data_IF_502420314404
#
_entry.id   IF_502420314404
#
_cell.length_a   1.000
_cell.length_b   1.000
_cell.length_c   1.000
_cell.angle_alpha   90.00
_cell.angle_beta   90.00
_cell.angle_gamma   90.00
#
_symmetry.space_group_name_H-M   'P 1'
#
loop_
_entity.id
_entity.type
_entity.pdbx_description
1 polymer ?
#
# COMPACT_ATOMS: atom_id res chain seq x y z
N UNK A 1 2.54 11.09 4.81
CA UNK A 1 2.26 10.88 6.94
C UNK A 1 0.82 11.23 7.08
N UNK A 2 0.29 9.77 7.27
CA UNK A 2 -1.17 9.45 8.08
C UNK A 2 -1.55 9.52 9.45
N UNK A 3 -2.24 10.02 9.63
CA UNK A 3 -2.81 9.80 11.17
C UNK A 3 -4.31 9.72 11.28
N UNK A 4 -4.62 8.30 11.82
CA UNK A 4 -5.89 7.74 11.91
C UNK A 4 -6.46 7.09 13.32
N UNK A 5 -7.82 7.45 13.92
CA UNK A 5 -8.02 7.15 14.71
C UNK A 5 -9.01 5.92 14.42
N UNK A 6 -8.59 4.42 15.19
CA UNK A 6 -9.03 3.22 14.95
C UNK A 6 -9.95 2.87 15.76
N UNK A 7 -11.02 2.26 15.17
CA UNK A 7 -12.08 1.56 15.96
C UNK A 7 -12.70 0.27 15.80
N UNK A 8 -12.74 -0.59 16.86
CA UNK A 8 -12.96 -2.21 16.43
C UNK A 8 -14.65 -1.87 16.15
N UNK A 9 -15.29 -2.83 15.08
CA UNK A 9 -16.26 -2.88 14.71
C UNK A 9 -16.76 -4.01 15.10
N UNK A 10 -16.36 -5.03 14.91
CA UNK A 10 -16.20 -6.43 15.10
C UNK A 10 -14.90 -7.15 15.99
N UNK A 11 -14.55 -8.46 15.71
CA UNK A 11 -13.78 -9.08 16.31
C UNK A 11 -12.14 -9.39 15.05
N UNK A 12 -12.86 -8.78 14.16
CA UNK A 12 -12.19 -8.91 12.82
C UNK A 12 -11.62 -7.74 11.86
N UNK A 13 -12.56 -6.84 12.03
CA UNK A 13 -12.62 -5.72 11.30
C UNK A 13 -12.49 -4.37 12.67
N UNK A 14 -11.39 -3.34 12.22
CA UNK A 14 -11.46 -1.93 12.54
C UNK A 14 -11.84 -1.12 11.47
N UNK A 15 -12.85 0.05 12.09
CA UNK A 15 -12.78 1.51 11.39
C UNK A 15 -11.64 2.63 11.33
N UNK A 16 -11.39 2.88 10.35
CA UNK A 16 -10.16 4.26 10.57
C UNK A 16 -11.03 5.48 9.53
N UNK A 17 -10.51 6.19 10.72
CA UNK A 17 -10.80 7.68 9.63
C UNK A 17 -9.87 8.62 10.78
N UNK A 18 -9.43 9.64 9.99
CA UNK A 18 -7.91 10.09 9.86
C UNK A 18 -7.36 11.05 9.03
N UNK A 19 -6.67 12.20 8.70
CA UNK A 19 -6.17 12.55 8.11
C UNK A 19 -4.60 12.07 7.33
N UNK A 20 -4.91 12.32 5.81
CA UNK A 20 -3.71 11.77 5.47
C UNK A 20 -3.05 13.12 4.78
N UNK A 21 -1.42 12.98 4.69
CA UNK A 21 -0.90 14.28 3.83
C UNK A 21 0.29 14.07 3.21
N UNK A 22 0.20 13.88 1.65
CA UNK A 22 1.17 13.31 0.80
C UNK A 22 2.63 14.61 1.26
N UNK A 23 3.57 13.99 1.17
CA UNK A 23 5.11 14.67 1.50
C UNK A 23 5.35 14.73 0.28
N UNK A 24 5.36 13.77 -0.76
CA UNK A 24 5.50 14.07 -2.01
C UNK A 24 4.76 12.93 -3.15
N UNK A 25 4.62 13.09 -4.55
CA UNK A 25 5.06 14.07 -5.08
C UNK A 25 4.78 15.54 -4.66
N UNK A 26 5.29 16.71 -4.99
CA UNK A 26 4.98 18.14 -4.93
C UNK A 26 3.73 18.10 -6.40
N UNK A 27 2.84 19.51 -5.82
CA UNK A 27 2.66 19.92 -4.60
C UNK A 27 1.60 18.72 -3.76
N UNK A 28 2.18 19.18 -1.98
CA UNK A 28 1.78 18.04 -1.17
C UNK A 28 -0.02 17.95 -1.24
N UNK A 29 -0.69 17.19 -0.77
CA UNK A 29 -1.82 16.61 -0.84
C UNK A 29 -2.82 16.59 0.66
N UNK A 30 -3.75 17.30 1.18
CA UNK A 30 -4.51 17.04 2.08
C UNK A 30 -5.53 16.44 2.21
N UNK A 31 -5.61 15.12 2.94
CA UNK A 31 -7.17 14.25 2.66
C UNK A 31 -7.49 13.99 4.25
N UNK A 32 -8.61 14.36 3.76
CA UNK A 32 -9.79 13.53 4.90
C UNK A 32 -9.62 12.17 4.38
N UNK A 33 -9.63 11.16 5.50
CA UNK A 33 -9.82 9.56 5.52
C UNK A 33 -10.52 8.61 5.93
N UNK A 34 -11.14 7.92 5.31
CA UNK A 34 -11.85 6.59 5.95
C UNK A 34 -11.70 5.47 5.49
N UNK A 35 -11.70 4.19 5.97
CA UNK A 35 -11.43 2.89 5.85
C UNK A 35 -11.76 2.14 7.20
N UNK A 36 -11.51 0.61 6.47
CA UNK A 36 -11.36 -0.90 7.66
C UNK A 36 -10.01 -0.94 7.41
N UNK A 37 -9.64 -1.85 8.24
CA UNK A 37 -8.81 -2.90 8.20
C UNK A 37 -8.92 -3.82 8.92
N UNK A 38 -8.93 -4.81 8.81
CA UNK A 38 -9.30 -6.56 9.46
C UNK A 38 -8.49 -7.37 8.44
N UNK A 39 -9.06 -8.74 9.14
CA UNK A 39 -8.74 -9.94 8.37
C UNK A 39 -9.95 -10.29 8.25
N UNK A 40 -10.17 -10.58 6.37
CA UNK A 40 -11.05 -10.76 5.47
C UNK A 40 -10.62 -12.28 5.72
N UNK A 41 -11.61 -12.86 4.47
CA UNK A 41 -11.85 -14.41 4.57
C UNK A 41 -10.72 -15.04 3.46
N UNK A 42 -10.13 -15.89 4.69
CA UNK A 42 -8.70 -17.16 3.98
C UNK A 42 -7.41 -16.12 4.74
N UNK A 43 -8.01 -15.45 5.60
CA UNK A 43 -6.56 -15.00 6.84
C UNK A 43 -6.32 -14.09 5.83
N UNK A 44 -6.86 -13.16 4.94
CA UNK A 44 -6.49 -11.99 4.28
C UNK A 44 -6.14 -10.41 4.69
N UNK A 45 -5.23 -9.95 5.52
CA UNK A 45 -5.39 -8.82 6.20
C UNK A 45 -5.74 -7.64 4.79
N UNK A 46 -6.64 -7.03 5.13
CA UNK A 46 -6.61 -6.10 4.29
C UNK A 46 -7.07 -4.67 5.03
N UNK A 47 -6.57 -3.89 4.44
CA UNK A 47 -6.95 -2.47 4.39
C UNK A 47 -7.42 -1.45 3.50
N UNK A 48 -8.48 -1.21 3.52
CA UNK A 48 -8.98 -0.69 2.22
C UNK A 48 -9.29 1.58 2.82
N UNK A 49 -8.64 1.99 2.22
CA UNK A 49 -8.65 3.33 2.42
C UNK A 49 -9.28 4.30 1.40
N UNK A 50 -10.40 5.32 1.92
CA UNK A 50 -10.84 6.42 0.97
C UNK A 50 -10.51 7.16 1.31
N UNK A 51 -10.45 8.31 0.26
CA UNK A 51 -9.43 9.86 0.81
C UNK A 51 -10.10 10.34 -0.47
N UNK A 52 -10.32 11.40 0.51
CA UNK A 52 -11.45 13.13 0.27
C UNK A 52 -10.46 14.22 -0.20
N UNK A 53 -9.94 14.67 -0.67
CA UNK A 53 -9.14 15.50 -0.70
C UNK A 53 -9.77 17.10 -1.11
N UNK A 54 -8.89 18.17 -1.77
CA UNK A 54 -8.99 19.57 -2.01
C UNK A 54 -9.59 19.54 -3.58
N UNK A 55 -10.55 20.36 -4.11
CA UNK A 55 -11.52 20.13 -5.41
C UNK A 55 -12.38 19.04 -5.78
N UNK A 56 -12.29 18.53 -5.00
CA UNK A 56 -13.33 17.47 -5.25
C UNK A 56 -12.38 16.05 -5.49
N UNK A 57 -11.39 15.74 -4.92
CA UNK A 57 -10.35 14.76 -5.45
C UNK A 57 -10.72 13.72 -4.50
N UNK A 58 -10.76 12.55 -5.05
CA UNK A 58 -11.10 11.06 -4.27
C UNK A 58 -10.08 10.38 -4.43
N UNK A 59 -9.44 10.05 -4.06
CA UNK A 59 -8.70 8.40 -3.86
C UNK A 59 -9.08 7.25 -3.25
N UNK A 60 -8.77 6.10 -3.38
CA UNK A 60 -9.09 4.48 -3.22
C UNK A 60 -7.54 4.27 -2.48
N UNK A 61 -6.75 3.55 -1.59
CA UNK A 61 -6.38 2.75 -1.30
C UNK A 61 -6.31 1.24 -1.06
N UNK A 62 -6.20 0.41 -1.59
CA UNK A 62 -6.35 -1.01 -0.86
C UNK A 62 -5.22 -1.91 -0.82
N UNK A 63 -4.85 -2.67 0.16
CA UNK A 63 -3.73 -3.27 0.51
C UNK A 63 -4.06 -4.56 1.00
N UNK A 64 -3.41 -6.07 0.43
CA UNK A 64 -3.80 -6.86 0.72
C UNK A 64 -2.72 -7.98 1.24
N UNK A 65 -2.65 -8.86 2.30
CA UNK A 65 -1.08 -9.18 2.77
C UNK A 65 -1.72 -10.63 3.41
N UNK A 66 -1.01 -11.46 2.86
CA UNK A 66 -0.86 -12.74 3.32
C UNK A 66 0.03 -13.32 4.63
N UNK A 67 -0.28 -13.72 5.90
CA UNK A 67 0.92 -14.43 6.13
C UNK A 67 0.86 -16.25 5.63
N UNK A 68 1.80 -16.71 4.97
CA UNK A 68 2.07 -18.23 5.15
C UNK A 68 2.90 -18.86 5.38
N UNK A 69 2.71 -19.81 6.73
CA UNK A 69 3.87 -20.36 7.32
C UNK A 69 3.95 -21.84 6.38
N UNK A 70 4.94 -21.51 6.15
CA UNK A 70 5.97 -22.62 5.11
C UNK A 70 6.75 -23.92 6.34
N UNK A 71 7.34 -23.07 7.17
CA UNK A 71 8.21 -23.90 8.56
C UNK A 71 7.43 -23.25 9.34
N UNK A 72 8.30 -23.98 10.99
CA UNK A 72 8.13 -23.44 11.93
C UNK A 72 8.79 -21.88 12.14
N UNK A 73 9.59 -21.71 11.42
CA UNK A 73 10.68 -20.58 11.33
C UNK A 73 10.52 -19.69 9.50
N UNK A 74 9.93 -20.41 9.02
CA UNK A 74 10.06 -19.56 7.60
C UNK A 74 8.15 -19.17 7.33
N UNK A 75 8.26 -17.87 6.79
CA UNK A 75 6.97 -17.78 6.53
C UNK A 75 7.11 -17.03 4.86
N UNK A 76 6.25 -16.75 4.25
CA UNK A 76 5.94 -16.05 3.20
C UNK A 76 4.90 -14.98 3.16
N UNK A 77 5.19 -13.97 2.52
CA UNK A 77 4.11 -12.87 2.90
C UNK A 77 4.06 -11.98 1.00
N UNK A 78 3.38 -12.87 0.60
CA UNK A 78 2.63 -12.27 -0.61
C UNK A 78 1.86 -10.57 -0.31
N UNK A 79 2.04 -9.65 -0.71
CA UNK A 79 1.45 -8.77 -0.71
C UNK A 79 0.88 -7.75 -2.06
N UNK A 80 -0.47 -7.32 -2.55
CA UNK A 80 -0.87 -6.62 -2.71
C UNK A 80 -1.47 -4.97 -2.72
N UNK A 81 -0.74 -4.25 -3.25
CA UNK A 81 -1.33 -2.46 -2.94
C UNK A 81 -2.20 -2.20 -4.32
N UNK A 82 -2.98 -1.31 -4.67
CA UNK A 82 -3.94 -0.98 -5.52
C UNK A 82 -3.91 0.74 -4.88
N UNK A 83 -3.75 1.72 -5.67
CA UNK A 83 -4.26 2.60 -5.81
C UNK A 83 -4.99 3.55 -6.90
N UNK A 84 -6.03 4.11 -6.38
CA UNK A 84 -7.30 4.24 -7.57
C UNK A 84 -7.41 5.66 -7.07
N UNK A 85 -7.64 6.74 -8.57
CA UNK A 85 -7.71 8.18 -8.08
C UNK A 85 -9.18 8.04 -9.23
N UNK A 86 -9.96 8.99 -8.84
CA UNK A 86 -11.58 9.34 -9.28
C UNK A 86 -11.25 10.32 -10.98
N UNK A 87 -9.92 11.23 -10.47
CA UNK A 87 -9.62 12.47 -11.35
C UNK A 87 -8.37 12.61 -11.63
N UNK A 88 -7.92 13.80 -12.71
CA UNK A 88 -6.92 13.15 -13.06
C UNK A 88 -6.17 14.66 -12.72
N UNK A 89 -4.67 14.44 -12.02
CA UNK A 89 -3.94 15.20 -11.66
C UNK A 89 -2.57 15.32 -12.16
N UNK A 90 -2.37 15.53 -13.24
CA UNK A 90 -1.29 15.66 -13.45
C UNK A 90 -0.38 16.59 -12.54
N UNK A 91 0.13 17.06 -11.50
CA UNK A 91 1.02 17.50 -11.16
C UNK A 91 1.44 16.90 -10.03
N UNK A 92 0.81 16.00 -9.56
CA UNK A 92 1.04 14.39 -9.04
C UNK A 92 1.31 13.68 -9.34
N UNK A 93 1.17 13.94 -10.78
CA UNK A 93 1.27 12.48 -11.84
C UNK A 93 0.22 11.27 -11.60
N UNK A 94 -0.51 11.22 -10.91
CA UNK A 94 -1.84 10.44 -11.18
C UNK A 94 -3.13 10.63 -11.89
N UNK A 95 -3.42 9.38 -12.57
CA UNK A 95 -4.22 9.87 -13.34
C UNK A 95 -5.67 8.80 -13.37
N UNK A 96 -7.02 8.94 -13.51
CA UNK A 96 -7.81 8.68 -13.17
C UNK A 96 -8.06 7.07 -13.60
N UNK A 97 -8.90 6.24 -12.70
CA UNK A 97 -8.80 4.88 -12.39
C UNK A 97 -7.93 4.57 -11.70
N UNK A 98 -7.89 3.04 -12.03
CA UNK A 98 -6.36 2.14 -11.61
C UNK A 98 -5.15 2.98 -12.01
N UNK A 99 -4.39 3.73 -10.95
CA UNK A 99 -3.28 4.43 -11.15
C UNK A 99 -1.93 3.55 -11.31
N UNK A 100 -1.72 2.84 -10.46
CA UNK A 100 -0.53 1.92 -9.88
C UNK A 100 -1.12 0.85 -9.39
N UNK A 101 -0.60 -0.38 -9.14
CA UNK A 101 -0.55 -2.00 -8.65
C UNK A 101 1.15 -1.98 -7.89
N UNK A 102 1.15 -2.52 -6.78
CA UNK A 102 1.97 -2.90 -6.29
C UNK A 102 1.66 -4.54 -6.11
N UNK A 103 2.92 -5.05 -6.28
CA UNK A 103 2.71 -6.99 -5.97
C UNK A 103 3.79 -6.62 -5.31
N UNK A 104 4.08 -7.54 -4.02
CA UNK A 104 5.23 -8.18 -3.33
C UNK A 104 5.24 -9.37 -2.98
N UNK A 105 6.56 -9.71 -3.14
CA UNK A 105 6.36 -11.48 -2.29
C UNK A 105 7.92 -11.14 -1.44
N UNK A 106 7.75 -11.25 0.23
CA UNK A 106 9.06 -11.10 0.63
C UNK A 106 8.79 -12.93 1.60
N UNK A 107 9.99 -13.44 1.42
CA UNK A 107 10.39 -14.54 2.36
C UNK A 107 11.11 -13.95 3.33
N UNK A 108 10.53 -14.47 4.83
CA UNK A 108 10.56 -13.85 5.96
C UNK A 108 11.42 -15.27 6.81
N UNK A 109 12.57 -15.20 7.19
CA UNK A 109 13.09 -16.34 8.27
C UNK A 109 12.85 -15.39 9.86
N UNK A 110 12.22 -16.36 10.70
CA UNK A 110 12.72 -16.39 12.04
C UNK A 110 13.85 -16.80 12.44
N UNK A 111 15.27 -16.25 12.44
CA UNK A 111 16.38 -17.15 12.50
C UNK A 111 16.34 -16.82 14.84
N UNK A 112 16.00 -15.78 15.65
CA UNK A 112 15.39 -15.97 16.65
C UNK A 112 14.38 -15.12 17.34
N UNK A 113 14.16 -15.19 18.64
CA UNK A 113 12.71 -14.19 19.06
C UNK A 113 13.08 -12.73 19.25
N UNK A 114 14.38 -12.30 18.33
CA UNK A 114 15.05 -10.76 18.04
C UNK A 114 15.58 -10.28 16.94
N UNK A 115 15.27 -11.27 15.46
CA UNK A 115 15.80 -11.56 14.36
C UNK A 115 15.15 -11.85 13.42
N UNK A 116 14.58 -11.04 13.05
CA UNK A 116 14.04 -11.71 10.91
C UNK A 116 14.51 -10.99 10.41
N UNK A 117 15.59 -11.92 9.40
CA UNK A 117 15.93 -11.51 8.11
C UNK A 117 14.71 -11.72 7.20
N UNK A 118 15.00 -10.80 5.76
CA UNK A 118 13.70 -10.90 4.91
C UNK A 118 14.50 -10.88 3.73
N UNK A 119 14.28 -11.77 2.87
CA UNK A 119 14.31 -11.08 1.24
C UNK A 119 12.93 -11.29 0.41
N UNK A 120 13.01 -10.23 -0.60
CA UNK A 120 11.76 -10.32 -1.64
C UNK A 120 11.66 -9.51 -2.53
N UNK A 121 10.94 -9.95 -3.70
CA UNK A 121 11.15 -9.12 -4.79
C UNK A 121 9.77 -8.32 -5.16
N UNK A 122 9.54 -6.71 -5.59
CA UNK A 122 8.18 -6.35 -5.54
C UNK A 122 8.37 -5.32 -7.08
N UNK A 123 6.91 -5.76 -7.72
CA UNK A 123 6.55 -5.00 -8.93
C UNK A 123 6.06 -3.98 -8.52
N UNK A 124 6.27 -3.03 -8.93
CA UNK A 124 5.20 -1.65 -9.18
C UNK A 124 5.16 -1.15 -10.68
N UNK A 125 3.81 -1.33 -11.02
CA UNK A 125 3.13 -0.98 -12.53
C UNK A 125 2.58 0.14 -12.48
N UNK A 126 2.48 1.31 -13.22
CA UNK A 126 1.53 2.50 -13.43
C UNK A 126 0.56 1.79 -14.33
N UNK A 127 -0.15 2.13 -14.18
CA UNK A 127 -1.63 2.15 -15.38
C UNK A 127 -2.45 3.51 -15.92
N UNK A 128 -3.05 3.04 -17.18
CA UNK A 128 -4.03 4.06 -17.65
C UNK A 128 -3.03 5.78 -17.94
N UNK A 129 -3.33 6.51 -17.57
CA UNK A 129 -3.17 7.82 -17.71
C UNK A 129 -2.14 8.50 -16.48
N UNK A 130 -2.01 7.45 -15.53
CA UNK A 130 -0.61 7.69 -15.07
C UNK A 130 -0.09 7.04 -15.52
N UNK A 131 0.61 6.15 -16.50
CA UNK A 131 1.93 5.47 -17.35
C UNK A 131 1.92 6.27 -17.99
N UNK A 132 0.63 7.03 -19.11
CA UNK A 132 1.08 7.93 -19.48
C UNK A 132 2.10 9.29 -19.41
N UNK A 133 1.51 9.61 -17.90
CA UNK A 133 2.06 11.09 -17.52
C UNK A 133 4.03 10.47 -16.90
N UNK A 134 3.89 9.22 -16.76
CA UNK A 134 5.64 8.64 -15.94
C UNK A 134 6.05 8.76 -17.52
N UNK A 135 5.84 8.31 -18.37
CA UNK A 135 6.11 8.32 -19.92
C UNK A 135 6.13 9.87 -20.57
N UNK A 136 5.54 10.61 -20.29
CA UNK A 136 5.92 11.80 -21.00
C UNK A 136 6.91 12.47 -20.13
N UNK A 137 7.03 11.95 -18.94
CA UNK A 137 8.31 12.67 -18.03
C UNK A 137 8.99 12.10 -18.27
N UNK A 138 9.94 10.91 -18.83
CA UNK A 138 10.82 10.15 -19.02
C UNK A 138 11.27 8.84 -17.70
N UNK A 139 10.01 9.09 -16.89
CA UNK A 139 9.36 7.71 -16.05
C UNK A 139 9.45 7.06 -16.57
N UNK A 140 9.53 5.77 -15.76
CA UNK A 140 9.52 4.17 -15.43
C UNK A 140 8.04 4.09 -15.28
N UNK A 141 7.39 2.81 -16.01
CA UNK A 141 5.94 2.51 -15.96
C UNK A 141 6.07 0.97 -15.57
N UNK A 142 7.10 0.63 -15.30
CA UNK A 142 6.91 -1.20 -14.80
C UNK A 142 8.45 -1.15 -13.56
N UNK A 143 8.83 -1.49 -12.42
CA UNK A 143 9.72 -1.40 -11.84
C UNK A 143 9.85 -2.43 -11.17
N UNK A 144 11.09 -3.04 -10.81
CA UNK A 144 11.47 -4.42 -10.36
C UNK A 144 12.06 -4.46 -9.36
N UNK A 145 12.07 -4.58 -7.92
CA UNK A 145 12.81 -4.29 -6.72
C UNK A 145 13.21 -5.53 -6.14
N UNK A 146 14.58 -5.89 -6.22
CA UNK A 146 14.95 -6.81 -5.09
C UNK A 146 14.93 -6.50 -3.70
N UNK A 147 14.41 -6.39 -2.65
CA UNK A 147 14.52 -5.86 -1.04
C UNK A 147 15.59 -7.24 -0.28
N UNK A 148 16.60 -6.68 0.17
CA UNK A 148 17.09 -7.78 1.45
C UNK A 148 16.85 -6.99 2.95
N UNK A 149 16.84 -7.21 3.79
CA UNK A 149 16.52 -6.60 4.88
C UNK A 149 16.83 -7.19 6.17
N UNK A 150 16.65 -6.94 7.32
CA UNK A 150 16.68 -7.96 9.03
C UNK A 150 15.64 -6.36 9.56
N UNK A 151 14.72 -7.15 10.18
CA UNK A 151 13.75 -6.81 11.32
C UNK A 151 14.28 -7.09 12.43
N UNK A 152 14.51 -6.18 13.61
CA UNK A 152 14.89 -6.41 14.89
C UNK A 152 14.18 -5.83 16.48
N UNK A 153 14.11 -6.27 17.00
CA UNK A 153 13.86 -5.68 18.25
C UNK A 153 14.26 -5.86 19.33
N UNK A 154 14.25 -5.50 20.40
CA UNK A 154 14.93 -5.75 21.76
C UNK A 154 14.01 -6.16 22.95
#
# INVERSE_FOLDING_TARGET
MALFYQQALDANWDLLAGFTTDIKPAPGRHWLSVGLKGLAPWFLETRSVLHFGEAGRVALNVEIEKEILLTQDWMLLPGLELNVYAQNDFATGHGSGISDAVLGLYMVRRANRKLMPYIGIQESRKFGKTAEYALKNGDIVSDTQWLIGVKAWY
#
